data_IF_867910340137
#
_entry.id   IF_867910340137
#
_cell.length_a   1.000
_cell.length_b   1.000
_cell.length_c   1.000
_cell.angle_alpha   90.00
_cell.angle_beta   90.00
_cell.angle_gamma   90.00
#
_symmetry.space_group_name_H-M   'P 1'
#
loop_
_entity.id
_entity.type
_entity.pdbx_description
1 polymer ?
#
# COMPACT_ATOMS: atom_id res chain seq x y z
N UNK A 1 -16.07 15.80 -68.96
CA UNK A 1 -17.05 15.72 -67.82
C UNK A 1 -17.47 14.46 -66.95
N UNK A 2 -16.42 13.76 -65.58
CA UNK A 2 -16.86 12.60 -65.26
C UNK A 2 -18.40 12.91 -64.99
N UNK A 3 -19.37 11.74 -65.40
CA UNK A 3 -20.42 11.39 -64.44
C UNK A 3 -20.04 10.43 -62.87
N UNK A 4 -19.97 11.23 -62.16
CA UNK A 4 -19.84 10.60 -60.68
C UNK A 4 -21.26 10.12 -60.35
N UNK A 5 -21.65 8.86 -60.35
CA UNK A 5 -22.73 8.05 -60.06
C UNK A 5 -22.99 8.20 -58.34
N UNK A 6 -24.43 8.68 -58.21
CA UNK A 6 -24.34 8.94 -56.41
C UNK A 6 -24.13 7.91 -55.61
N UNK A 7 -24.15 6.69 -56.10
CA UNK A 7 -23.71 5.00 -55.41
C UNK A 7 -22.01 5.37 -55.18
N UNK A 8 -21.63 6.08 -55.66
CA UNK A 8 -19.78 6.33 -55.40
C UNK A 8 -19.78 7.39 -54.97
N UNK A 9 -20.39 8.10 -54.84
CA UNK A 9 -20.45 9.28 -53.56
C UNK A 9 -20.74 9.03 -52.13
N UNK A 10 -21.91 7.91 -51.96
CA UNK A 10 -22.21 7.32 -51.19
C UNK A 10 -21.31 6.91 -50.42
N UNK A 11 -21.02 5.24 -50.93
CA UNK A 11 -19.27 4.32 -50.88
C UNK A 11 -18.23 5.38 -50.55
N UNK A 12 -18.19 6.45 -50.69
CA UNK A 12 -16.96 7.11 -50.17
C UNK A 12 -17.19 8.07 -49.27
N UNK A 13 -18.58 8.25 -48.60
CA UNK A 13 -18.47 9.16 -47.67
C UNK A 13 -18.78 7.80 -45.96
N UNK A 14 -19.29 6.62 -46.69
CA UNK A 14 -19.47 6.02 -45.77
C UNK A 14 -17.82 5.43 -45.22
N UNK A 15 -16.87 4.85 -46.59
CA UNK A 15 -15.53 4.99 -46.29
C UNK A 15 -14.54 6.00 -45.62
N UNK A 16 -15.56 7.41 -45.46
CA UNK A 16 -14.84 8.61 -44.85
C UNK A 16 -15.47 8.58 -43.14
N UNK A 17 -16.76 8.06 -43.47
CA UNK A 17 -17.04 7.81 -42.00
C UNK A 17 -16.66 6.51 -41.13
N UNK A 18 -16.50 5.66 -41.76
CA UNK A 18 -15.46 4.65 -40.66
C UNK A 18 -14.05 4.93 -40.66
N UNK A 19 -13.24 5.94 -41.56
CA UNK A 19 -11.98 6.46 -41.14
C UNK A 19 -11.96 7.57 -40.13
N UNK A 20 -12.89 8.08 -39.71
CA UNK A 20 -13.00 9.54 -39.09
C UNK A 20 -13.89 8.64 -37.59
N UNK A 21 -13.68 7.51 -37.39
CA UNK A 21 -15.20 7.09 -36.17
C UNK A 21 -14.03 6.02 -35.43
N UNK A 22 -12.89 5.56 -35.50
CA UNK A 22 -11.62 4.71 -35.11
C UNK A 22 -10.73 5.60 -33.98
N UNK A 23 -11.00 6.14 -33.42
CA UNK A 23 -10.24 6.50 -31.87
C UNK A 23 -9.69 5.14 -31.56
N UNK A 24 -8.57 4.74 -31.93
CA UNK A 24 -7.90 3.32 -31.48
C UNK A 24 -8.23 3.30 -29.74
N UNK A 25 -8.66 2.00 -29.34
CA UNK A 25 -8.04 1.32 -28.28
C UNK A 25 -7.29 2.21 -27.10
N UNK A 26 -6.08 2.19 -27.78
CA UNK A 26 -4.58 2.75 -27.38
C UNK A 26 -4.69 4.23 -27.05
N UNK A 27 -5.23 5.16 -27.86
CA UNK A 27 -5.87 6.78 -27.78
C UNK A 27 -6.92 6.99 -27.03
N UNK A 28 -7.48 5.88 -26.82
CA UNK A 28 -8.66 5.82 -25.39
C UNK A 28 -8.46 5.98 -24.18
N UNK A 29 -7.22 4.89 -23.57
CA UNK A 29 -6.52 4.07 -22.70
C UNK A 29 -5.60 5.61 -22.21
N UNK A 30 -4.80 6.13 -23.49
CA UNK A 30 -3.52 7.34 -23.10
C UNK A 30 -4.66 8.66 -22.52
N UNK A 31 -5.55 9.37 -23.01
CA UNK A 31 -6.81 10.22 -22.31
C UNK A 31 -7.02 9.95 -21.03
N UNK A 32 -7.52 8.37 -20.88
CA UNK A 32 -8.14 7.76 -19.41
C UNK A 32 -6.99 8.18 -18.02
N UNK A 33 -5.74 7.89 -18.86
CA UNK A 33 -4.50 8.15 -18.03
C UNK A 33 -4.21 9.15 -17.43
N UNK A 34 -4.19 10.61 -18.55
CA UNK A 34 -3.99 11.78 -18.68
C UNK A 34 -4.75 12.33 -17.53
N UNK A 35 -6.00 12.01 -17.44
CA UNK A 35 -7.24 12.56 -16.66
C UNK A 35 -7.34 11.75 -15.36
N UNK A 36 -6.53 10.46 -15.29
CA UNK A 36 -6.92 9.84 -14.27
C UNK A 36 -5.55 10.40 -13.09
N UNK A 37 -4.28 11.01 -13.96
CA UNK A 37 -3.28 11.50 -13.53
C UNK A 37 -3.46 12.82 -12.90
N UNK A 38 -4.25 13.91 -13.40
CA UNK A 38 -5.15 14.83 -13.11
C UNK A 38 -5.60 14.91 -12.06
N UNK A 39 -6.83 14.04 -11.71
CA UNK A 39 -7.71 13.39 -10.41
C UNK A 39 -6.43 12.84 -9.48
N UNK A 40 -5.82 12.14 -9.55
CA UNK A 40 -4.87 11.54 -8.50
C UNK A 40 -4.00 13.02 -7.94
N UNK A 41 -3.73 13.81 -8.85
CA UNK A 41 -2.79 15.16 -9.03
C UNK A 41 -4.06 15.96 -7.25
N UNK A 42 -4.76 15.94 -7.60
CA UNK A 42 -6.07 16.67 -7.04
C UNK A 42 -6.00 16.31 -5.53
N UNK A 43 -6.31 14.92 -5.56
CA UNK A 43 -6.50 14.27 -4.79
C UNK A 43 -5.44 13.87 -3.47
N UNK A 44 -3.85 14.08 -3.94
CA UNK A 44 -3.16 14.24 -3.44
C UNK A 44 -2.83 15.19 -3.09
N UNK A 45 -2.69 16.11 -3.60
CA UNK A 45 -2.90 17.35 -2.96
C UNK A 45 -4.08 18.13 -1.91
N UNK A 46 -5.00 17.36 -1.68
CA UNK A 46 -6.39 17.62 -1.09
C UNK A 46 -5.91 16.96 0.35
N UNK A 47 -5.29 15.54 0.33
CA UNK A 47 -4.58 14.93 1.77
C UNK A 47 -3.81 15.57 1.92
N UNK A 48 -2.83 16.46 1.59
CA UNK A 48 -1.81 17.29 1.91
C UNK A 48 -2.36 18.29 2.42
N UNK A 49 -3.48 18.93 2.41
CA UNK A 49 -3.98 20.27 2.76
C UNK A 49 -4.91 19.70 3.87
N UNK A 50 -5.67 18.66 3.57
CA UNK A 50 -5.97 17.51 5.14
C UNK A 50 -5.41 17.50 6.17
N UNK A 51 -3.68 17.32 5.85
CA UNK A 51 -2.68 16.98 6.89
C UNK A 51 -2.07 18.43 7.41
N UNK A 52 -1.69 19.33 6.42
CA UNK A 52 -1.66 20.64 7.38
C UNK A 52 -2.87 21.25 8.39
N UNK A 53 -3.96 21.37 7.76
CA UNK A 53 -5.15 21.81 8.53
C UNK A 53 -5.54 20.35 9.67
N UNK A 54 -5.07 19.53 9.90
CA UNK A 54 -5.06 18.64 11.04
C UNK A 54 -6.13 17.76 10.89
N UNK A 55 -6.78 17.75 9.82
CA UNK A 55 -8.03 17.48 9.55
C UNK A 55 -8.16 15.81 9.18
N UNK A 56 -7.11 14.97 9.59
CA UNK A 56 -6.87 14.22 9.86
C UNK A 56 -6.70 13.23 10.91
N UNK A 57 -7.75 12.48 11.74
CA UNK A 57 -7.64 12.10 12.83
C UNK A 57 -6.40 11.57 13.66
N UNK A 58 -6.18 10.87 12.77
CA UNK A 58 -4.90 9.79 13.05
C UNK A 58 -3.63 10.44 12.86
N UNK A 59 -3.39 11.68 11.99
CA UNK A 59 -2.12 12.42 12.21
C UNK A 59 -2.24 13.16 13.23
N UNK A 60 -3.68 13.78 14.11
CA UNK A 60 -3.19 14.36 15.33
C UNK A 60 -3.08 13.38 15.93
N UNK A 61 -3.53 12.79 16.34
CA UNK A 61 -3.49 11.41 17.54
C UNK A 61 -2.23 10.90 17.40
N UNK A 62 -0.94 11.21 15.93
CA UNK A 62 -0.16 10.47 16.09
C UNK A 62 1.16 11.95 16.76
N UNK A 63 0.91 13.13 16.54
CA UNK A 63 1.50 14.45 17.41
C UNK A 63 1.29 14.72 18.18
N UNK A 64 0.01 13.78 19.28
CA UNK A 64 -0.53 14.00 20.49
C UNK A 64 0.36 12.92 21.30
N UNK A 65 0.59 11.58 20.33
CA UNK A 65 1.38 11.00 21.37
C UNK A 65 3.02 11.39 21.04
N UNK A 66 3.33 12.10 19.93
CA UNK A 66 4.61 12.29 19.84
C UNK A 66 5.14 13.20 21.30
N UNK A 67 4.35 14.11 21.74
CA UNK A 67 4.19 15.06 22.51
C UNK A 67 4.69 14.63 24.00
N UNK A 68 3.52 13.83 24.21
CA UNK A 68 3.19 13.06 25.38
C UNK A 68 4.65 11.86 25.68
N UNK A 69 5.17 11.48 24.72
CA UNK A 69 6.08 10.21 24.63
C UNK A 69 7.52 11.36 24.68
N UNK A 70 7.39 12.36 24.34
CA UNK A 70 8.71 13.36 24.25
C UNK A 70 8.93 13.76 26.12
N UNK A 71 7.90 14.29 26.63
CA UNK A 71 7.25 14.27 27.96
C UNK A 71 7.77 13.14 28.69
N UNK A 72 7.47 11.71 28.78
CA UNK A 72 7.61 10.52 29.56
C UNK A 72 9.13 10.18 29.21
N UNK A 73 9.42 9.73 27.77
CA UNK A 73 10.91 9.28 27.43
C UNK A 73 11.86 10.26 26.84
N UNK A 74 12.27 11.85 27.22
CA UNK A 74 13.14 12.64 26.23
C UNK A 74 14.11 12.11 25.49
N UNK A 75 14.85 11.03 26.20
CA UNK A 75 15.54 10.24 25.27
C UNK A 75 15.63 9.79 23.81
N UNK A 76 13.99 9.51 24.15
CA UNK A 76 13.27 9.20 22.52
C UNK A 76 13.58 10.49 21.48
N UNK A 77 13.36 11.83 22.17
CA UNK A 77 12.99 12.48 21.08
C UNK A 77 13.02 12.85 19.57
N UNK A 78 14.29 12.31 19.35
CA UNK A 78 14.94 12.36 17.81
C UNK A 78 14.11 11.66 17.22
N UNK A 79 13.63 10.60 17.78
CA UNK A 79 13.51 9.11 17.34
C UNK A 79 11.66 9.43 17.01
N UNK A 80 10.62 10.21 18.12
CA UNK A 80 9.78 10.41 17.94
C UNK A 80 9.68 11.40 16.97
N UNK A 81 10.52 12.41 16.99
CA UNK A 81 10.54 13.56 15.97
C UNK A 81 10.19 12.95 14.23
N UNK A 82 11.19 12.11 14.05
CA UNK A 82 11.07 11.67 12.29
C UNK A 82 10.03 10.80 12.67
N UNK A 83 9.10 10.22 13.37
CA UNK A 83 8.17 8.89 13.37
C UNK A 83 6.62 10.21 13.05
N UNK A 84 6.44 11.18 14.06
CA UNK A 84 6.07 12.40 13.67
C UNK A 84 5.76 13.12 12.29
N UNK A 85 7.29 12.56 11.48
CA UNK A 85 6.43 13.50 10.48
C UNK A 85 5.56 12.83 9.61
N UNK A 86 5.30 11.58 9.89
CA UNK A 86 3.89 11.10 8.80
C UNK A 86 2.90 11.84 8.94
N UNK A 87 2.57 12.28 10.04
CA UNK A 87 1.51 13.24 10.37
C UNK A 87 1.63 14.15 9.44
N UNK A 88 2.66 15.21 8.64
CA UNK A 88 3.06 15.87 7.88
C UNK A 88 3.33 15.58 6.16
N UNK A 89 3.09 16.18 5.43
CA UNK A 89 3.90 16.23 3.63
C UNK A 89 5.01 15.74 3.89
N UNK A 90 6.17 16.04 5.16
CA UNK A 90 7.63 15.81 5.22
C UNK A 90 7.47 13.95 5.32
N UNK A 91 6.49 13.47 5.99
CA UNK A 91 6.62 12.20 5.89
C UNK A 91 7.02 10.83 4.70
N UNK A 92 6.85 9.52 5.37
CA UNK A 92 7.35 9.00 4.03
C UNK A 92 6.35 8.16 3.47
N UNK A 93 5.61 8.15 4.07
CA UNK A 93 3.65 7.74 3.32
C UNK A 93 3.78 8.74 2.17
N UNK A 94 3.59 10.11 3.02
CA UNK A 94 3.02 11.62 1.76
C UNK A 94 3.83 11.55 0.49
N UNK A 95 5.42 11.58 1.14
CA UNK A 95 6.39 12.01 0.02
C UNK A 95 6.49 10.57 -1.17
N UNK A 96 6.21 9.60 -0.44
CA UNK A 96 6.02 8.05 -1.28
C UNK A 96 5.22 8.12 -2.46
N UNK A 97 4.00 8.43 -2.03
CA UNK A 97 2.90 8.67 -3.12
C UNK A 97 3.30 9.96 -4.14
N UNK A 98 4.06 10.91 -3.64
CA UNK A 98 4.17 12.25 -4.46
C UNK A 98 5.23 11.59 -5.23
N UNK A 99 6.36 11.36 -4.97
CA UNK A 99 7.28 10.54 -6.06
C UNK A 99 6.89 9.19 -6.49
N UNK A 100 5.79 8.13 -6.57
CA UNK A 100 4.91 7.27 -7.52
C UNK A 100 4.37 8.38 -8.31
N UNK A 101 3.69 9.26 -7.96
CA UNK A 101 2.73 10.44 -9.03
C UNK A 101 3.82 10.54 -9.81
N UNK A 102 5.11 11.02 -9.33
CA UNK A 102 6.11 11.99 -10.37
C UNK A 102 6.61 10.69 -11.54
N UNK A 103 7.14 9.27 -10.65
CA UNK A 103 7.44 8.21 -11.62
C UNK A 103 6.69 8.06 -12.60
N UNK A 104 5.44 7.82 -12.31
CA UNK A 104 4.08 7.89 -13.05
C UNK A 104 3.79 8.69 -14.64
N UNK A 105 4.07 9.96 -13.85
CA UNK A 105 4.47 11.05 -15.19
C UNK A 105 5.14 10.82 -16.12
N UNK A 106 6.53 10.93 -15.20
CA UNK A 106 7.60 10.27 -16.54
C UNK A 106 7.56 9.17 -17.07
N UNK A 107 6.39 8.31 -17.36
CA UNK A 107 6.55 6.72 -18.14
C UNK A 107 4.97 6.75 -18.13
N UNK A 108 4.37 7.44 -18.08
CA UNK A 108 2.93 7.02 -18.74
C UNK A 108 2.25 6.76 -19.93
N UNK A 109 3.09 7.08 -20.84
CA UNK A 109 2.89 7.24 -22.26
C UNK A 109 3.90 5.28 -22.79
N UNK A 110 4.34 4.46 -21.87
CA UNK A 110 5.10 3.64 -22.55
C UNK A 110 4.01 2.59 -21.80
N UNK A 111 3.94 1.66 -22.76
CA UNK A 111 2.99 0.21 -22.86
C UNK A 111 3.63 -0.66 -21.44
N UNK A 112 2.44 -1.82 -21.01
CA UNK A 112 1.13 -1.72 -20.86
C UNK A 112 0.39 -0.57 -19.72
N UNK A 113 -0.30 0.13 -21.06
CA UNK A 113 -1.60 1.47 -19.91
C UNK A 113 -2.07 0.83 -19.10
N UNK A 114 -3.05 -0.31 -19.26
CA UNK A 114 -3.64 -1.16 -18.21
C UNK A 114 -3.09 -1.30 -16.65
N UNK A 115 -1.41 -1.21 -16.40
CA UNK A 115 -0.82 -1.45 -15.30
C UNK A 115 -0.38 -0.04 -14.91
N UNK A 116 -0.51 0.76 -15.79
CA UNK A 116 -0.24 2.10 -15.67
C UNK A 116 -1.42 2.99 -15.22
N UNK A 117 -2.58 2.60 -15.40
CA UNK A 117 -3.74 3.00 -15.08
C UNK A 117 -4.36 2.24 -13.57
N UNK A 118 -4.00 0.99 -13.55
CA UNK A 118 -4.32 0.49 -12.17
C UNK A 118 -3.19 0.73 -11.28
N UNK A 119 -1.95 1.27 -11.17
CA UNK A 119 -0.78 1.88 -10.25
C UNK A 119 -1.16 2.76 -9.96
N UNK A 120 -2.18 4.11 -11.26
CA UNK A 120 -3.03 5.58 -10.68
C UNK A 120 -4.08 5.29 -9.81
N UNK A 121 -4.94 4.27 -10.21
CA UNK A 121 -5.90 3.62 -9.41
C UNK A 121 -5.39 3.17 -7.47
N UNK A 122 -4.02 2.84 -7.52
CA UNK A 122 -3.51 1.91 -5.98
C UNK A 122 -3.45 3.59 -5.17
N UNK A 123 -2.87 4.55 -5.76
CA UNK A 123 -2.45 6.19 -5.73
C UNK A 123 -2.93 6.63 -5.62
N UNK A 124 -4.69 6.69 -6.07
CA UNK A 124 -5.49 7.30 -5.51
C UNK A 124 -6.71 6.29 -4.66
N UNK A 125 -6.30 5.21 -4.17
CA UNK A 125 -6.85 4.63 -3.00
C UNK A 125 -6.10 5.16 -2.12
N UNK A 126 -4.75 5.03 -2.18
CA UNK A 126 -3.83 5.45 -0.91
C UNK A 126 -3.51 6.94 -0.60
N UNK A 127 -4.21 7.85 -1.16
CA UNK A 127 -4.42 8.99 -1.21
C UNK A 127 -5.86 9.59 0.01
N UNK A 128 -6.87 8.53 -0.15
CA UNK A 128 -8.17 8.61 0.57
C UNK A 128 -7.49 9.24 2.03
N UNK A 129 -7.99 10.35 2.32
CA UNK A 129 -8.00 10.74 3.81
C UNK A 129 -8.42 9.18 5.17
N UNK A 130 -9.11 8.24 4.40
CA UNK A 130 -9.77 6.79 5.46
C UNK A 130 -8.60 6.07 5.51
N UNK A 131 -8.07 5.74 4.21
CA UNK A 131 -7.23 5.01 3.99
C UNK A 131 -5.54 5.30 4.52
N UNK A 132 -5.81 6.99 4.30
CA UNK A 132 -4.32 7.01 4.94
C UNK A 132 -4.48 7.07 6.23
N UNK A 133 -5.38 7.58 7.24
CA UNK A 133 -5.72 7.69 8.40
C UNK A 133 -5.18 5.93 8.77
N UNK A 134 -5.53 5.35 8.36
CA UNK A 134 -5.36 3.85 8.57
C UNK A 134 -3.96 3.28 8.90
N UNK A 135 -3.70 4.39 7.60
CA UNK A 135 -1.93 3.56 7.19
C UNK A 135 -1.18 4.30 8.13
N UNK A 136 -1.60 5.21 8.93
CA UNK A 136 -0.81 6.18 9.75
C UNK A 136 -1.00 5.38 11.27
N UNK A 137 -2.00 3.79 11.76
CA UNK A 137 -1.88 3.07 12.39
C UNK A 137 -0.51 2.38 12.66
N UNK A 138 0.09 2.17 11.77
CA UNK A 138 1.63 1.91 12.19
C UNK A 138 2.71 2.77 12.48
N UNK A 139 2.90 4.05 12.32
CA UNK A 139 3.78 5.06 12.96
C UNK A 139 2.80 5.16 14.84
N UNK A 140 1.74 5.48 14.12
CA UNK A 140 0.71 5.31 15.93
C UNK A 140 1.32 4.65 17.00
N UNK A 141 1.09 2.91 16.69
CA UNK A 141 1.73 1.75 17.10
C UNK A 141 2.84 2.20 17.71
N UNK A 142 4.04 2.48 16.40
CA UNK A 142 5.25 2.42 16.88
C UNK A 142 5.56 3.11 18.09
N UNK A 143 5.09 4.47 17.90
CA UNK A 143 4.77 5.45 19.47
C UNK A 143 4.69 5.01 20.37
N UNK A 144 3.41 4.27 20.54
CA UNK A 144 2.72 3.14 21.69
C UNK A 144 3.43 1.96 21.67
N UNK A 145 4.08 1.55 21.67
CA UNK A 145 4.69 0.23 21.74
C UNK A 145 6.19 0.64 22.51
N UNK A 146 6.58 2.08 22.26
CA UNK A 146 8.57 2.45 22.63
C UNK A 146 7.38 3.18 24.25
N UNK A 147 6.22 3.82 24.41
CA UNK A 147 5.46 4.31 25.60
C UNK A 147 5.31 3.48 26.79
N UNK A 148 6.00 1.70 26.58
CA UNK A 148 6.05 0.86 27.58
C UNK A 148 4.56 0.93 28.18
N UNK A 149 3.63 0.83 27.66
CA UNK A 149 2.23 0.67 27.86
C UNK A 149 1.01 1.91 27.98
N UNK A 150 2.07 2.92 28.07
CA UNK A 150 1.11 4.72 29.15
C UNK A 150 0.33 4.89 27.51
N UNK A 151 0.68 4.84 26.74
CA UNK A 151 -0.35 5.17 25.31
C UNK A 151 -0.71 3.77 24.55
N UNK A 152 -1.97 3.84 24.75
CA UNK A 152 -2.75 2.72 24.06
C UNK A 152 -2.80 2.45 22.18
N UNK A 153 -3.02 1.30 22.00
CA UNK A 153 -2.71 1.12 20.72
C UNK A 153 -3.64 1.40 19.76
N UNK A 154 -3.66 1.80 18.44
CA UNK A 154 -5.21 1.90 17.53
C UNK A 154 -4.99 1.02 16.40
N UNK A 155 -6.49 0.98 15.96
CA UNK A 155 -6.15 0.06 14.18
C UNK A 155 -5.87 -1.47 14.59
N UNK A 156 -5.11 -2.10 16.06
CA UNK A 156 -4.35 -3.07 16.04
C UNK A 156 -5.26 -4.22 16.39
N UNK A 157 -4.42 -5.45 16.30
CA UNK A 157 -5.25 -7.00 17.23
C UNK A 157 -4.65 -6.95 18.42
N UNK A 158 -5.33 -7.78 19.11
CA UNK A 158 -4.91 -8.67 20.27
C UNK A 158 -3.21 -8.44 21.04
N UNK A 159 -3.48 -8.15 21.96
CA UNK A 159 -1.93 -8.16 22.36
C UNK A 159 -1.01 -9.72 22.39
N UNK A 160 -2.01 -10.55 22.51
CA UNK A 160 -2.12 -12.27 22.79
C UNK A 160 -1.42 -12.55 21.48
N UNK A 161 -2.64 -12.32 20.23
CA UNK A 161 -1.95 -12.17 19.20
C UNK A 161 -0.87 -11.20 18.14
N UNK A 162 -0.58 -10.55 18.47
CA UNK A 162 1.01 -10.13 18.05
C UNK A 162 2.06 -10.67 18.15
N UNK A 163 2.08 -11.34 19.78
CA UNK A 163 3.57 -11.35 20.19
C UNK A 163 4.61 -10.06 20.62
N UNK A 164 5.55 -10.27 21.51
CA UNK A 164 6.46 -9.34 22.26
C UNK A 164 7.35 -8.72 21.04
N UNK A 165 8.11 -7.69 21.70
CA UNK A 165 8.68 -6.71 20.66
C UNK A 165 7.97 -5.18 20.57
N UNK A 166 9.22 -4.14 20.21
CA UNK A 166 9.03 -2.77 19.75
C UNK A 166 9.24 -2.60 18.53
N UNK A 167 8.22 -1.28 17.83
CA UNK A 167 8.62 -0.84 16.99
C UNK A 167 8.64 -1.47 15.16
N UNK A 168 8.07 -2.85 15.34
CA UNK A 168 8.60 -3.74 13.87
C UNK A 168 7.62 -3.54 13.10
N UNK A 169 6.02 -2.25 13.30
CA UNK A 169 5.07 -2.27 12.15
C UNK A 169 5.17 -1.65 10.84
N UNK A 170 6.54 -0.63 10.90
CA UNK A 170 6.88 0.11 9.77
C UNK A 170 8.02 -0.54 8.76
N UNK A 171 8.60 -1.90 9.55
CA UNK A 171 9.46 -2.54 8.62
C UNK A 171 8.96 -3.51 7.73
N UNK A 172 9.67 -3.43 6.61
CA UNK A 172 9.04 -3.97 5.65
C UNK A 172 8.24 -2.68 4.40
N UNK A 173 7.83 -1.86 4.78
CA UNK A 173 7.23 -0.62 4.08
C UNK A 173 8.52 -0.04 3.15
N UNK A 174 8.58 0.05 1.87
CA UNK A 174 9.73 0.48 1.05
C UNK A 174 9.57 2.20 1.35
N UNK A 175 8.88 2.48 1.95
CA UNK A 175 9.08 4.15 1.82
C UNK A 175 9.66 4.38 3.50
N UNK A 176 9.73 3.58 4.36
CA UNK A 176 10.58 3.82 5.81
C UNK A 176 11.95 3.39 5.30
N UNK A 177 12.45 2.17 4.10
CA UNK A 177 13.74 1.28 4.24
C UNK A 177 13.45 0.43 3.05
N UNK A 178 14.43 -0.64 2.84
CA UNK A 178 14.73 -1.72 2.45
C UNK A 178 15.22 -3.01 2.80
N UNK A 179 15.02 -3.74 2.22
CA UNK A 179 15.72 -5.08 3.18
C UNK A 179 17.02 -5.17 1.76
N UNK A 180 18.38 -5.34 2.52
CA UNK A 180 19.26 -5.71 2.24
C UNK A 180 19.80 -6.81 1.85
N UNK A 181 20.13 -7.45 1.18
CA UNK A 181 21.16 -9.00 1.16
C UNK A 181 22.54 -9.25 1.41
N UNK A 182 22.95 -9.70 2.39
CA UNK A 182 24.71 -10.31 2.69
C UNK A 182 24.86 -11.26 1.57
N UNK A 183 26.16 -11.67 1.71
CA UNK A 183 26.65 -12.47 0.92
C UNK A 183 26.53 -14.09 1.33
N UNK A 184 25.84 -14.33 2.83
CA UNK A 184 25.84 -15.66 3.34
C UNK A 184 24.08 -15.69 3.47
N UNK A 185 23.32 -15.24 2.30
CA UNK A 185 21.59 -15.58 1.74
C UNK A 185 20.97 -15.14 2.89
N UNK A 186 21.22 -13.96 3.83
CA UNK A 186 20.52 -13.37 4.94
C UNK A 186 20.19 -12.30 4.55
N UNK A 187 18.50 -12.16 4.83
CA UNK A 187 18.34 -10.45 4.38
C UNK A 187 18.15 -9.35 5.59
N UNK A 188 18.28 -8.56 5.69
CA UNK A 188 17.79 -7.28 7.19
C UNK A 188 17.77 -6.13 6.68
N UNK A 189 16.44 -5.40 7.43
CA UNK A 189 16.11 -4.57 7.62
C UNK A 189 17.10 -3.49 7.38
N UNK A 190 16.84 -2.81 6.72
CA UNK A 190 17.58 -1.12 6.38
C UNK A 190 16.64 -0.26 6.58
N UNK A 191 16.98 0.62 7.52
CA UNK A 191 16.12 2.36 7.22
C UNK A 191 17.12 3.37 6.75
N UNK A 192 16.70 4.12 5.77
CA UNK A 192 16.88 5.51 5.45
C UNK A 192 16.32 6.71 5.11
N UNK A 193 16.98 7.73 4.82
CA UNK A 193 16.90 9.42 4.83
C UNK A 193 17.16 9.72 6.32
N UNK A 194 15.64 10.32 7.07
CA UNK A 194 15.56 10.50 8.18
C UNK A 194 15.39 9.35 9.29
N UNK A 195 14.77 8.32 9.14
CA UNK A 195 14.22 6.98 9.92
C UNK A 195 15.70 6.67 10.14
N UNK A 196 16.93 6.65 9.45
CA UNK A 196 17.88 6.02 10.11
C UNK A 196 18.49 5.65 11.43
N UNK A 197 17.84 6.62 12.33
CA UNK A 197 17.95 6.67 13.81
C UNK A 197 17.67 5.43 14.42
N UNK A 198 15.99 4.96 13.75
CA UNK A 198 15.35 3.68 13.93
C UNK A 198 16.51 3.01 13.72
N UNK A 199 17.47 2.66 12.92
CA UNK A 199 18.56 1.45 13.04
C UNK A 199 19.42 1.44 14.42
N UNK A 200 19.45 3.03 15.07
CA UNK A 200 20.29 3.08 16.07
C UNK A 200 19.53 2.69 17.54
N UNK A 201 18.52 2.85 17.28
CA UNK A 201 17.42 2.39 18.84
C UNK A 201 17.05 1.03 18.36
N UNK A 202 16.48 0.43 17.44
CA UNK A 202 16.16 -1.25 17.45
C UNK A 202 17.34 -1.95 16.45
N UNK A 203 16.96 -3.17 17.72
CA UNK A 203 17.48 -4.37 17.21
C UNK A 203 17.15 -4.54 15.57
N UNK A 204 18.50 -4.61 14.92
CA UNK A 204 18.71 -5.31 13.45
C UNK A 204 17.68 -6.79 13.35
N UNK A 205 16.61 -6.01 12.38
CA UNK A 205 15.54 -7.30 11.89
C UNK A 205 16.15 -7.82 10.63
N UNK A 206 15.98 -9.18 11.05
CA UNK A 206 16.61 -10.30 9.97
C UNK A 206 15.23 -11.12 9.15
N UNK A 207 15.31 -11.29 8.10
CA UNK A 207 13.54 -10.79 7.45
C UNK A 207 13.20 -12.14 7.63
N UNK A 208 14.09 -13.37 7.64
CA UNK A 208 13.52 -14.73 8.43
C UNK A 208 12.65 -14.72 9.13
N UNK A 209 13.26 -14.07 10.39
CA UNK A 209 12.72 -14.15 11.72
C UNK A 209 11.28 -13.47 11.84
N UNK A 210 11.68 -12.27 11.11
CA UNK A 210 10.55 -11.48 11.62
C UNK A 210 9.61 -11.61 10.54
N UNK A 211 9.84 -12.24 9.47
CA UNK A 211 8.44 -13.18 8.42
C UNK A 211 7.81 -14.20 9.05
N UNK A 212 8.53 -14.84 10.59
CA UNK A 212 7.83 -15.74 11.16
C UNK A 212 6.81 -15.11 12.35
N UNK A 213 7.79 -13.97 12.92
CA UNK A 213 7.37 -13.45 14.05
C UNK A 213 6.81 -12.28 14.02
N UNK A 214 6.18 -11.67 12.74
CA UNK A 214 6.30 -9.92 12.41
C UNK A 214 4.74 -10.04 13.47
N UNK A 215 4.53 -8.64 14.04
CA UNK A 215 3.34 -7.84 14.43
C UNK A 215 2.42 -7.76 13.49
N UNK A 216 1.39 -7.48 13.77
CA UNK A 216 0.15 -6.82 12.47
C UNK A 216 0.73 -5.85 12.27
N UNK A 217 0.68 -5.13 11.05
CA UNK A 217 0.78 -3.82 10.59
C UNK A 217 -0.16 -3.66 9.03
N UNK A 218 -0.58 -2.24 9.33
CA UNK A 218 -1.97 -2.13 8.22
C UNK A 218 -0.95 -1.73 6.85
N UNK A 219 0.06 -1.39 6.67
CA UNK A 219 1.36 -1.62 5.52
C UNK A 219 1.48 -3.51 4.92
N UNK A 220 1.37 -4.35 5.84
CA UNK A 220 1.73 -5.67 5.19
C UNK A 220 0.57 -6.12 5.60
N UNK A 221 -0.42 -6.21 6.04
CA UNK A 221 -1.77 -7.14 6.21
C UNK A 221 -2.98 -6.04 5.21
N UNK A 222 -2.76 -5.24 4.55
CA UNK A 222 -3.87 -4.20 3.72
C UNK A 222 -3.43 -3.49 3.10
N UNK A 223 -2.31 -2.42 2.97
CA UNK A 223 -1.81 -1.70 2.46
C UNK A 223 -0.50 -1.77 1.55
N UNK A 224 -0.18 -2.90 1.79
CA UNK A 224 0.89 -3.01 0.64
C UNK A 224 1.12 -2.96 -1.22
N UNK A 225 0.11 -3.43 -1.45
CA UNK A 225 -0.31 -2.54 -3.06
C UNK A 225 -0.67 -1.24 -3.20
N UNK A 226 -1.23 -0.49 -2.21
CA UNK A 226 -1.50 0.78 -2.02
C UNK A 226 -0.28 1.82 -1.77
N UNK A 227 0.46 1.22 -1.10
CA UNK A 227 2.15 1.94 -0.83
C UNK A 227 3.52 1.52 -1.32
N UNK A 228 3.12 0.65 -2.14
CA UNK A 228 3.99 0.11 -3.20
C UNK A 228 4.04 0.75 -4.26
N UNK A 229 5.42 0.50 -5.17
CA UNK A 229 5.17 0.77 -6.47
C UNK A 229 5.51 -1.16 -6.99
N UNK A 230 5.19 -0.85 -8.33
CA UNK A 230 4.92 -2.39 -8.89
C UNK A 230 6.70 -2.82 -8.77
N UNK A 231 7.47 -2.16 -8.72
CA UNK A 231 9.29 -2.20 -8.80
C UNK A 231 9.37 -3.11 -7.46
N UNK A 232 8.82 -2.20 -6.47
CA UNK A 232 8.90 -2.72 -4.88
C UNK A 232 8.49 -3.69 -4.39
N UNK A 233 7.53 -4.19 -4.86
CA UNK A 233 6.33 -5.53 -4.88
C UNK A 233 7.53 -6.38 -5.53
N UNK A 234 8.16 -6.31 -6.86
CA UNK A 234 8.92 -7.22 -7.70
C UNK A 234 10.01 -7.49 -6.80
N UNK A 235 10.18 -6.39 -6.38
CA UNK A 235 11.63 -6.79 -5.35
C UNK A 235 11.76 -7.42 -3.93
N UNK A 236 10.59 -6.91 -3.38
CA UNK A 236 10.25 -7.99 -1.70
C UNK A 236 9.18 -9.28 -2.21
N UNK A 237 8.90 -9.55 -3.85
CA UNK A 237 8.40 -11.04 -4.22
C UNK A 237 9.69 -11.99 -4.40
N UNK A 238 10.66 -11.27 -5.34
CA UNK A 238 12.19 -11.88 -5.25
C UNK A 238 13.05 -12.36 -3.88
N UNK A 239 12.91 -11.64 -2.70
CA UNK A 239 13.34 -11.43 -1.76
C UNK A 239 12.52 -12.70 -1.06
N UNK A 240 11.32 -12.64 -1.71
CA UNK A 240 10.54 -13.82 -0.50
C UNK A 240 10.96 -15.12 -1.13
N UNK A 241 11.28 -15.36 -2.70
CA UNK A 241 11.68 -16.30 -3.07
C UNK A 241 13.12 -17.20 -3.16
N UNK A 242 13.83 -15.76 -2.65
CA UNK A 242 15.18 -16.39 -2.34
C UNK A 242 15.33 -16.45 -1.18
N UNK A 243 15.07 -15.75 0.04
CA UNK A 243 14.61 -16.86 1.37
C UNK A 243 14.13 -18.52 1.42
N UNK A 244 13.02 -18.18 0.79
CA UNK A 244 11.91 -19.43 0.78
C UNK A 244 13.20 -20.30 0.32
N UNK A 245 14.10 -20.56 -1.07
CA UNK A 245 14.98 -21.28 -1.27
C UNK A 245 15.91 -21.66 -0.39
N UNK A 246 16.53 -20.48 0.29
CA UNK A 246 17.27 -20.46 1.07
C UNK A 246 17.07 -21.62 2.24
N UNK A 247 16.16 -21.41 2.96
CA UNK A 247 15.47 -21.87 4.27
C UNK A 247 15.61 -23.63 3.48
N UNK A 248 14.48 -23.71 2.41
CA UNK A 248 14.79 -25.15 1.49
C UNK A 248 15.80 -26.09 2.09
N UNK A 249 16.92 -25.29 1.22
CA UNK A 249 18.63 -26.29 1.39
C UNK A 249 18.79 -26.34 2.63
N UNK A 250 18.21 -25.47 3.64
CA UNK A 250 19.15 -25.55 5.15
C UNK A 250 18.05 -26.95 5.66
N UNK A 251 17.17 -27.84 5.17
CA UNK A 251 15.82 -27.81 5.86
C UNK A 251 15.02 -27.79 7.07
N UNK A 252 14.54 -26.26 6.42
CA UNK A 252 14.25 -25.06 7.68
C UNK A 252 12.99 -24.41 7.04
N UNK A 253 11.67 -24.82 7.54
CA UNK A 253 10.53 -24.04 7.37
C UNK A 253 10.49 -22.93 7.06
N UNK A 254 10.06 -22.27 6.07
CA UNK A 254 9.71 -20.20 5.75
C UNK A 254 8.26 -20.41 6.03
N UNK A 255 7.82 -19.30 6.51
CA UNK A 255 6.51 -18.42 6.67
C UNK A 255 6.69 -17.39 5.86
N UNK A 256 6.06 -17.01 4.42
CA UNK A 256 5.88 -15.92 4.51
C UNK A 256 5.28 -15.03 4.75
N UNK A 257 5.90 -13.59 4.78
CA UNK A 257 5.19 -12.94 5.36
C UNK A 257 3.27 -12.09 4.64
N UNK A 258 3.45 -12.48 4.27
CA UNK A 258 2.57 -12.32 3.22
C UNK A 258 1.44 -13.42 2.79
N UNK A 259 1.79 -14.54 2.75
CA UNK A 259 0.85 -15.86 2.71
C UNK A 259 -0.60 -15.32 3.06
N UNK A 260 -0.71 -14.64 4.72
CA UNK A 260 -1.92 -14.51 5.16
C UNK A 260 -1.41 -13.16 5.76
N UNK A 261 -3.08 -12.50 5.98
CA UNK A 261 -3.16 -11.53 6.92
C UNK A 261 -3.70 -11.74 8.20
N UNK A 262 -2.80 -11.19 9.28
CA UNK A 262 -3.12 -10.98 10.40
C UNK A 262 -4.41 -10.06 10.64
N UNK A 263 -5.81 -10.58 10.85
CA UNK A 263 -6.97 -9.95 10.63
C UNK A 263 -7.60 -9.99 12.13
N UNK A 264 -8.63 -9.33 12.30
CA UNK A 264 -9.19 -8.66 13.91
C UNK A 264 -8.68 -7.48 14.51
N UNK A 265 -7.92 -6.32 13.63
CA UNK A 265 -7.78 -5.32 13.92
C UNK A 265 -8.78 -4.38 14.33
N UNK A 266 -9.04 -3.44 15.24
CA UNK A 266 -10.84 -3.19 15.53
C UNK A 266 -10.18 -1.23 15.22
N UNK A 267 -11.16 -0.70 14.60
CA UNK A 267 -11.13 0.04 14.38
C UNK A 267 -10.38 1.45 12.64
N UNK A 268 -10.15 0.16 11.92
CA UNK A 268 -9.70 0.38 10.65
C UNK A 268 -11.13 0.52 9.47
N UNK A 269 -10.98 1.51 8.71
CA UNK A 269 -12.30 1.66 8.10
C UNK A 269 -12.62 0.56 7.17
N UNK A 270 -13.88 0.28 6.61
CA UNK A 270 -14.46 -0.81 5.52
C UNK A 270 -13.80 -0.54 4.73
N UNK A 271 -12.99 0.57 3.97
CA UNK A 271 -11.98 0.69 3.18
C UNK A 271 -10.87 -0.61 2.89
N UNK A 272 -10.61 -0.39 3.86
CA UNK A 272 -9.28 -1.28 4.43
C UNK A 272 -9.78 -2.36 3.96
N UNK A 273 -10.44 -3.14 4.52
CA UNK A 273 -11.04 -4.68 3.44
C UNK A 273 -11.38 -4.95 2.27
N UNK A 274 -11.75 -3.74 1.64
CA UNK A 274 -12.11 -4.05 0.26
C UNK A 274 -10.75 -4.14 -0.47
N UNK A 275 -10.73 -5.27 -1.13
CA UNK A 275 -9.44 -5.11 -2.49
C UNK A 275 -9.60 -4.53 -3.46
N UNK A 276 -8.48 -3.95 -3.14
CA UNK A 276 -8.50 -2.74 -5.04
C UNK A 276 -8.99 -3.01 -5.94
N UNK A 277 -9.58 -2.47 -7.00
CA UNK A 277 -10.24 -2.89 -7.98
C UNK A 277 -9.53 -3.55 -9.37
N UNK A 278 -9.43 -4.40 -10.07
CA UNK A 278 -8.33 -5.25 -11.23
C UNK A 278 -9.31 -4.65 -12.21
N UNK A 279 -8.18 -4.15 -13.18
CA UNK A 279 -9.08 -3.25 -14.24
C UNK A 279 -9.03 -4.64 -15.54
N UNK A 280 -8.97 -6.09 -15.11
CA UNK A 280 -8.51 -6.74 -16.48
C UNK A 280 -9.62 -7.27 -16.62
N UNK A 281 -10.06 -6.71 -18.47
CA UNK A 281 -10.69 -7.50 -19.27
C UNK A 281 -10.74 -8.80 -19.78
N UNK A 282 -9.37 -9.33 -19.36
CA UNK A 282 -9.01 -10.47 -19.75
C UNK A 282 -8.13 -11.21 -19.01
N UNK A 283 -8.29 -12.60 -18.45
CA UNK A 283 -7.69 -13.21 -17.53
C UNK A 283 -6.34 -13.27 -17.68
N UNK A 284 -5.22 -12.38 -17.98
CA UNK A 284 -3.98 -12.60 -17.80
C UNK A 284 -3.92 -12.02 -15.80
N UNK A 285 -4.13 -12.66 -15.32
CA UNK A 285 -4.00 -12.69 -13.39
C UNK A 285 -2.90 -12.30 -14.27
N UNK A 286 -2.69 -10.84 -13.73
CA UNK A 286 -1.04 -9.68 -13.60
C UNK A 286 -0.11 -10.56 -12.65
N UNK A 287 0.89 -10.86 -11.95
CA UNK A 287 1.74 -11.53 -11.44
C UNK A 287 1.46 -10.59 -9.72
N UNK A 288 1.02 -9.52 -10.03
CA UNK A 288 1.07 -8.33 -9.15
C UNK A 288 -0.11 -8.61 -8.47
N UNK A 289 -1.13 -9.30 -8.49
CA UNK A 289 -2.49 -9.54 -8.50
C UNK A 289 -2.91 -10.84 -7.11
N UNK A 290 -1.70 -11.53 -7.34
CA UNK A 290 -1.98 -12.56 -6.69
C UNK A 290 -1.20 -12.49 -5.05
N UNK A 291 -1.64 -11.38 -4.84
CA UNK A 291 -0.93 -11.08 -3.30
C UNK A 291 -2.47 -10.63 -2.20
N UNK A 292 -3.35 -10.68 -3.17
CA UNK A 292 -4.71 -11.16 -1.82
C UNK A 292 -4.87 -12.42 -1.12
N UNK A 293 -4.17 -12.61 -0.17
CA UNK A 293 -4.45 -14.04 0.71
C UNK A 293 -5.75 -14.05 0.86
N UNK A 294 -6.16 -15.46 0.21
CA UNK A 294 -7.41 -15.82 0.47
C UNK A 294 -8.07 -15.71 1.73
N UNK A 295 -9.21 -14.36 0.86
CA UNK A 295 -10.22 -14.23 1.80
C UNK A 295 -11.21 -15.28 1.94
N UNK A 296 -11.38 -16.31 2.12
CA UNK A 296 -12.55 -17.26 2.36
C UNK A 296 -14.25 -16.35 1.99
N UNK A 297 -14.77 -16.64 0.96
CA UNK A 297 -16.24 -16.07 0.70
C UNK A 297 -16.89 -16.85 1.69
N UNK A 298 -17.18 -16.89 2.72
CA UNK A 298 -17.80 -17.07 3.62
C UNK A 298 -19.75 -16.76 3.35
N UNK A 299 -19.99 -17.34 2.18
CA UNK A 299 -21.13 -17.42 1.34
C UNK A 299 -22.19 -18.28 1.96
N UNK A 300 -21.94 -18.87 3.45
CA UNK A 300 -23.06 -19.25 3.87
C UNK A 300 -23.76 -19.00 4.87
N UNK A 301 -24.86 -18.09 4.61
CA UNK A 301 -25.75 -17.21 5.70
C UNK A 301 -26.76 -19.15 5.86
N UNK A 302 -25.99 -19.59 6.70
CA UNK A 302 -26.83 -20.21 7.44
C UNK A 302 -28.10 -19.85 8.60
N UNK A 303 -29.21 -19.32 7.89
CA UNK A 303 -30.07 -18.87 8.67
C UNK A 303 -30.18 -20.29 9.60
N UNK A 304 -30.08 -20.19 10.86
CA UNK A 304 -30.36 -20.62 11.98
C UNK A 304 -32.01 -20.39 12.70
N UNK A 305 -33.01 -20.98 12.00
CA UNK A 305 -34.27 -20.52 11.94
C UNK A 305 -34.51 -20.90 13.93
N UNK A 306 -35.23 -19.81 14.43
CA UNK A 306 -35.75 -18.96 15.46
C UNK A 306 -37.06 -20.49 16.50
N UNK A 307 -36.45 -21.25 16.80
CA UNK A 307 -36.79 -22.53 17.47
C UNK A 307 -38.15 -21.81 18.57
N UNK A 308 -39.12 -21.74 17.56
CA UNK A 308 -40.72 -21.32 18.60
C UNK A 308 -41.46 -22.49 18.83
N UNK A 309 -41.37 -23.15 19.90
CA UNK A 309 -41.78 -24.41 20.71
C UNK A 309 -43.91 -24.69 19.76
N UNK A 310 -44.04 -25.78 19.87
CA UNK A 310 -45.18 -26.20 20.58
C UNK A 310 -44.87 -27.59 21.66
#
# INVERSE_FOLDING_TARGET
MSNIKAWKLLSLFCLFAVLMGCQSKEEQLQKTIQESIKKAEVELSQLGTALDNGSLRNALLLKEYGVQLKNQQPELSKVVDVITLDATRQGALYSGLTQRLKDIKGTYLIPPYEDTLHSIDLLREAAKPTLFSDALTDPINMLADMSKGNLARIGAISQQAEGAGVGNQMVGNPNYGNWQSNSNGTSFWQWYGMYRILGDVFNRVEYGSWSRGRKYSYYNDYGRTRYSSPKQIKAQSTLETRTRQSYQRQGKQFTSPYASKKTGASGLSRSSYTPPKSRSSYSRSSSYSNNSGSVRNSGSRTSRGVSRGK
#
